data_IF_855395562968
#
_entry.id   IF_855395562968
#
_cell.length_a   1.000
_cell.length_b   1.000
_cell.length_c   1.000
_cell.angle_alpha   90.00
_cell.angle_beta   90.00
_cell.angle_gamma   90.00
#
_symmetry.space_group_name_H-M   'P 1'
#
loop_
_entity.id
_entity.type
_entity.pdbx_description
1 polymer ?
#
# COMPACT_ATOMS: atom_id res chain seq x y z
N UNK A 1 32.85 15.45 -24.40
CA UNK A 1 32.27 13.98 -23.42
C UNK A 1 31.12 13.85 -24.89
N UNK A 2 31.65 12.89 -25.90
CA UNK A 2 30.27 12.88 -26.87
C UNK A 2 29.60 11.54 -26.18
N UNK A 3 27.85 12.13 -25.53
CA UNK A 3 26.86 11.01 -25.12
C UNK A 3 26.97 9.69 -26.46
N UNK A 4 27.66 8.46 -26.47
CA UNK A 4 27.16 7.73 -27.56
C UNK A 4 25.79 7.11 -26.56
N UNK A 5 25.31 7.13 -27.63
CA UNK A 5 24.00 6.55 -26.74
C UNK A 5 23.22 5.89 -26.09
N UNK A 6 23.05 5.03 -25.13
CA UNK A 6 23.03 3.94 -24.14
C UNK A 6 22.44 2.99 -24.84
N UNK A 7 22.69 1.70 -24.47
CA UNK A 7 22.39 0.60 -25.03
C UNK A 7 20.52 0.36 -25.01
N UNK A 8 20.13 -0.07 -25.84
CA UNK A 8 18.76 0.25 -25.79
C UNK A 8 18.44 -0.81 -24.66
N UNK A 9 18.89 -1.91 -24.33
CA UNK A 9 17.81 -2.41 -23.12
C UNK A 9 18.04 -1.77 -21.62
N UNK A 10 19.02 -0.70 -21.46
CA UNK A 10 18.47 0.18 -20.59
C UNK A 10 17.28 1.15 -20.54
N UNK A 11 17.00 1.38 -21.10
CA UNK A 11 15.84 2.03 -21.93
C UNK A 11 14.45 1.15 -22.00
N UNK A 12 14.39 -0.50 -22.59
CA UNK A 12 13.35 -1.40 -22.07
C UNK A 12 12.93 -1.64 -20.61
N UNK A 13 14.56 -1.93 -20.16
CA UNK A 13 13.99 -2.45 -18.89
C UNK A 13 13.71 -1.39 -17.85
N UNK A 14 13.47 -0.28 -18.19
CA UNK A 14 12.67 0.93 -16.98
C UNK A 14 11.08 0.84 -18.05
N UNK A 15 10.73 0.74 -18.70
CA UNK A 15 9.80 0.86 -19.69
C UNK A 15 8.94 -0.62 -18.74
N UNK A 16 9.64 -2.22 -19.33
CA UNK A 16 9.21 -3.07 -18.44
C UNK A 16 9.11 -3.00 -16.64
N UNK A 17 9.64 -2.61 -16.36
CA UNK A 17 9.56 -2.28 -14.93
C UNK A 17 8.09 -1.32 -14.43
N UNK A 18 7.70 -0.51 -14.99
CA UNK A 18 6.50 0.51 -15.20
C UNK A 18 5.65 -0.50 -15.74
N UNK A 19 5.33 -1.26 -16.54
CA UNK A 19 4.59 -2.06 -17.23
C UNK A 19 4.54 -3.41 -16.08
N UNK A 20 5.53 -4.00 -15.46
CA UNK A 20 4.81 -4.69 -14.80
C UNK A 20 3.88 -4.27 -13.28
N UNK A 21 4.88 -3.09 -13.06
CA UNK A 21 4.20 -2.55 -11.35
C UNK A 21 2.62 -2.37 -12.29
N UNK A 22 2.02 -1.81 -13.02
CA UNK A 22 0.57 -1.43 -13.06
C UNK A 22 0.10 -3.11 -13.84
N UNK A 23 0.71 -3.77 -14.24
CA UNK A 23 -0.03 -4.71 -14.50
C UNK A 23 -0.39 -5.91 -13.11
N UNK A 24 0.61 -6.01 -12.23
CA UNK A 24 0.42 -6.48 -10.75
C UNK A 24 -0.45 -5.71 -9.97
N UNK A 25 -0.21 -4.37 -10.24
CA UNK A 25 -1.39 -3.19 -9.75
C UNK A 25 -2.65 -4.04 -9.95
N UNK A 26 -3.26 -4.69 -11.08
CA UNK A 26 -4.08 -5.32 -11.77
C UNK A 26 -4.81 -6.36 -11.39
N UNK A 27 -3.72 -7.35 -11.42
CA UNK A 27 -3.71 -8.79 -10.66
C UNK A 27 -4.32 -8.45 -8.98
N UNK A 28 -3.73 -7.59 -7.98
CA UNK A 28 -3.76 -7.73 -6.84
C UNK A 28 -5.07 -7.15 -6.93
N UNK A 29 -5.70 -6.67 -7.47
CA UNK A 29 -7.44 -6.40 -7.43
C UNK A 29 -8.61 -7.01 -7.95
N UNK A 30 -7.70 -8.47 -8.38
CA UNK A 30 -8.67 -9.45 -8.75
C UNK A 30 -8.94 -10.05 -7.66
N UNK A 31 -9.96 -9.89 -6.76
CA UNK A 31 -10.01 -10.54 -5.78
C UNK A 31 -11.52 -9.84 -5.10
N UNK A 32 -12.22 -10.69 -3.63
CA UNK A 32 -13.61 -10.54 -3.41
C UNK A 32 -13.55 -9.11 -3.02
N UNK A 33 -12.76 -8.42 -2.00
CA UNK A 33 -12.72 -7.05 -1.81
C UNK A 33 -12.87 -6.02 -2.69
N UNK A 34 -12.23 -6.46 -4.01
CA UNK A 34 -12.08 -5.20 -4.71
C UNK A 34 -13.51 -5.55 -5.40
N UNK A 35 -13.83 -6.86 -6.36
CA UNK A 35 -14.62 -6.67 -7.30
C UNK A 35 -16.20 -7.32 -6.82
N UNK A 36 -16.40 -8.07 -5.37
CA UNK A 36 -17.51 -8.03 -4.87
C UNK A 36 -18.07 -6.75 -4.20
N UNK A 37 -17.02 -6.58 -2.71
CA UNK A 37 -17.36 -5.69 -1.68
C UNK A 37 -17.15 -3.83 -2.31
N UNK A 38 -16.31 -4.01 -3.64
CA UNK A 38 -16.11 -2.51 -4.06
C UNK A 38 -15.24 -1.70 -3.08
N UNK A 39 -14.18 -2.14 -2.09
CA UNK A 39 -13.43 -1.82 -1.29
C UNK A 39 -11.93 -2.07 -1.80
N UNK A 40 -10.92 -1.40 -1.14
CA UNK A 40 -11.32 0.27 -0.97
C UNK A 40 -11.80 1.03 -1.45
N UNK A 41 -12.51 0.72 -2.87
CA UNK A 41 -13.04 2.45 -3.77
C UNK A 41 -13.79 2.93 -2.97
N UNK A 42 -15.19 2.39 -2.16
CA UNK A 42 -16.20 2.52 -1.94
C UNK A 42 -15.80 3.47 -0.64
N UNK A 43 -15.12 3.38 0.14
CA UNK A 43 -14.65 3.88 1.61
C UNK A 43 -13.77 5.44 0.72
N UNK A 44 -12.61 5.41 0.10
CA UNK A 44 -12.25 5.98 -0.87
C UNK A 44 -12.97 7.26 -1.74
N UNK A 45 -14.02 6.59 -2.06
CA UNK A 45 -15.36 8.09 -2.67
C UNK A 45 -15.92 8.85 -1.85
N UNK A 46 -16.49 7.64 -0.88
CA UNK A 46 -17.25 8.19 0.52
C UNK A 46 -16.39 9.04 1.17
N UNK A 47 -15.13 9.00 1.31
CA UNK A 47 -14.33 9.90 2.14
C UNK A 47 -13.79 11.18 1.23
N UNK A 48 -13.89 11.06 -0.16
CA UNK A 48 -13.84 12.40 -1.42
C UNK A 48 -15.12 12.92 -1.38
N UNK A 49 -16.13 12.22 -1.17
CA UNK A 49 -17.38 13.00 -0.75
C UNK A 49 -17.94 13.71 -0.09
N UNK A 50 -17.19 13.56 1.25
CA UNK A 50 -17.40 14.21 2.34
C UNK A 50 -17.64 15.52 2.50
N UNK A 51 -18.82 16.57 2.40
CA UNK A 51 -19.05 17.81 2.76
C UNK A 51 -18.49 18.56 1.37
N UNK A 52 -18.41 17.60 0.17
CA UNK A 52 -18.68 18.58 -1.27
C UNK A 52 -19.80 18.79 -1.71
N UNK A 53 -20.00 19.58 -2.66
CA UNK A 53 -21.51 19.44 -3.45
C UNK A 53 -21.53 18.56 -4.43
N UNK A 54 -20.80 17.65 -4.73
CA UNK A 54 -20.66 16.53 -5.70
C UNK A 54 -21.08 14.98 -4.86
N UNK A 55 -21.67 15.48 -3.23
CA UNK A 55 -21.79 14.10 -2.84
C UNK A 55 -22.17 13.09 -3.20
N UNK A 56 -23.85 13.20 -4.05
CA UNK A 56 -24.39 12.05 -4.62
C UNK A 56 -24.31 11.88 -6.03
N UNK A 57 -23.01 12.50 -6.50
CA UNK A 57 -22.53 12.03 -7.70
C UNK A 57 -21.61 10.65 -7.67
N UNK A 58 -20.44 11.38 -6.31
CA UNK A 58 -19.48 10.56 -6.23
C UNK A 58 -19.65 9.37 -5.35
N UNK A 59 -20.80 9.22 -4.82
CA UNK A 59 -21.21 7.92 -4.01
C UNK A 59 -21.88 7.50 -4.66
N UNK A 60 -22.67 7.49 -5.98
CA UNK A 60 -23.50 6.80 -6.90
C UNK A 60 -22.72 6.07 -7.44
N UNK A 61 -23.92 4.42 -7.54
CA UNK A 61 -22.89 3.13 -7.93
C UNK A 61 -22.56 3.14 -9.34
N UNK A 62 -23.33 3.63 -10.08
CA UNK A 62 -22.27 3.72 -11.22
C UNK A 62 -20.77 4.61 -11.28
N UNK A 63 -20.82 5.36 -10.30
CA UNK A 63 -19.31 5.62 -10.55
C UNK A 63 -18.48 4.86 -9.49
N UNK A 64 -19.65 4.46 -8.46
CA UNK A 64 -18.38 2.72 -8.04
C UNK A 64 -17.74 2.29 -8.77
N UNK A 65 -18.46 1.92 -9.70
CA UNK A 65 -18.80 0.72 -10.87
C UNK A 65 -17.14 1.29 -11.76
N UNK A 66 -17.46 2.23 -11.88
CA UNK A 66 -16.84 3.18 -13.25
C UNK A 66 -15.07 3.17 -12.43
N UNK A 67 -14.71 3.12 -11.53
CA UNK A 67 -13.48 3.34 -10.91
C UNK A 67 -13.27 2.06 -10.53
N UNK A 68 -13.88 0.84 -9.71
CA UNK A 68 -13.80 -0.29 -9.30
C UNK A 68 -13.37 -0.93 -10.44
N UNK A 69 -14.39 -1.20 -11.47
CA UNK A 69 -13.70 -2.11 -12.76
C UNK A 69 -12.60 -1.19 -13.81
N UNK A 70 -13.19 0.08 -13.74
CA UNK A 70 -12.02 0.73 -14.67
C UNK A 70 -10.88 0.77 -14.20
N UNK A 71 -10.65 0.79 -12.33
CA UNK A 71 -9.42 0.72 -12.19
C UNK A 71 -8.33 -0.63 -12.66
N UNK A 72 -9.43 -1.40 -12.65
CA UNK A 72 -8.84 -3.19 -12.45
C UNK A 72 -8.59 -3.12 -14.18
N UNK A 73 -9.54 -2.53 -15.00
CA UNK A 73 -8.79 -2.61 -16.55
C UNK A 73 -7.77 -1.87 -16.49
N UNK A 74 -7.88 -0.47 -16.42
CA UNK A 74 -6.35 0.25 -16.20
C UNK A 74 -5.34 -0.38 -16.26
N UNK A 75 -5.06 -1.18 -14.93
CA UNK A 75 -4.02 -1.49 -14.51
C UNK A 75 -3.54 -3.03 -15.23
N UNK A 76 -4.26 -3.52 -15.74
CA UNK A 76 -4.09 -4.86 -16.64
C UNK A 76 -3.58 -4.04 -17.73
N UNK A 77 -4.12 -3.13 -19.12
CA UNK A 77 -3.98 -2.92 -20.11
C UNK A 77 -3.45 -1.58 -20.28
N UNK A 78 -3.00 -0.92 -19.38
CA UNK A 78 -2.39 0.61 -19.74
C UNK A 78 -0.84 0.06 -20.25
N UNK A 79 -0.48 -1.19 -19.50
CA UNK A 79 1.16 -1.03 -20.25
C UNK A 79 1.10 -1.62 -21.58
N UNK A 80 0.74 -2.55 -21.89
CA UNK A 80 0.60 -2.64 -23.30
C UNK A 80 0.02 -1.92 -24.36
N UNK A 81 -1.33 -0.93 -23.91
CA UNK A 81 -1.30 0.07 -24.79
C UNK A 81 -0.57 1.14 -24.46
N UNK A 82 0.64 1.72 -23.47
CA UNK A 82 1.62 2.63 -23.75
C UNK A 82 2.63 1.98 -24.50
N UNK A 83 2.76 0.80 -24.62
CA UNK A 83 4.13 -0.15 -25.23
C UNK A 83 3.52 -0.02 -26.80
N UNK A 84 2.39 0.12 -27.13
CA UNK A 84 2.34 -0.06 -28.76
C UNK A 84 2.12 1.34 -29.12
N UNK A 85 3.30 1.59 -30.12
CA UNK A 85 2.75 3.09 -30.86
C UNK A 85 1.36 3.75 -31.01
N UNK A 86 0.63 3.00 -31.75
CA UNK A 86 -0.64 3.31 -32.32
C UNK A 86 -1.74 3.59 -30.80
N UNK A 87 -1.46 2.59 -30.16
CA UNK A 87 -2.56 2.79 -29.01
C UNK A 87 -2.09 3.81 -28.05
N UNK A 88 -0.64 4.31 -27.75
CA UNK A 88 0.17 5.53 -27.09
C UNK A 88 -1.05 6.54 -26.70
N UNK A 89 -1.41 7.32 -27.72
CA UNK A 89 -1.83 8.60 -27.77
C UNK A 89 -2.90 8.68 -27.19
N UNK A 90 -4.21 7.05 -27.79
CA UNK A 90 -5.20 7.08 -26.35
C UNK A 90 -5.13 6.81 -24.95
N UNK A 91 -3.53 6.25 -25.12
CA UNK A 91 -3.27 5.92 -23.78
C UNK A 91 -3.02 6.96 -22.58
N UNK A 92 -2.20 8.08 -23.21
CA UNK A 92 -1.99 8.85 -22.41
C UNK A 92 -2.58 9.75 -21.25
N UNK A 93 -4.09 9.76 -22.09
CA UNK A 93 -5.24 10.83 -21.44
C UNK A 93 -5.48 10.11 -20.53
N UNK A 94 -5.70 8.74 -20.60
CA UNK A 94 -6.45 7.51 -19.60
C UNK A 94 -5.04 7.66 -18.47
N UNK A 95 -3.80 7.52 -18.58
CA UNK A 95 -3.13 7.72 -17.44
C UNK A 95 -3.15 9.13 -16.89
N UNK A 96 -3.41 9.83 -17.19
CA UNK A 96 -3.54 11.34 -16.82
C UNK A 96 -4.83 11.39 -16.03
N UNK A 97 -5.80 11.17 -16.65
CA UNK A 97 -7.15 11.20 -15.32
C UNK A 97 -7.08 9.80 -14.51
N UNK A 98 -6.37 8.76 -14.84
CA UNK A 98 -6.24 8.01 -13.38
C UNK A 98 -5.47 8.24 -12.50
N UNK A 99 -4.91 8.96 -12.48
CA UNK A 99 -3.27 9.48 -11.61
C UNK A 99 -3.88 10.75 -10.93
N UNK A 100 -4.41 11.64 -12.19
CA UNK A 100 -5.13 12.43 -11.26
C UNK A 100 -6.18 12.25 -10.29
N UNK A 101 -7.01 11.20 -10.33
CA UNK A 101 -7.78 10.59 -10.18
C UNK A 101 -7.75 10.18 -8.71
N UNK A 102 -6.80 9.31 -8.59
CA UNK A 102 -5.69 8.69 -7.74
C UNK A 102 -5.17 9.47 -6.74
N UNK A 103 -4.98 10.95 -7.02
CA UNK A 103 -4.05 12.25 -6.53
C UNK A 103 -5.01 12.30 -5.46
N UNK A 104 -6.36 12.26 -6.09
CA UNK A 104 -7.97 13.21 -4.97
C UNK A 104 -8.52 11.98 -4.49
N UNK A 105 -8.60 11.00 -5.01
CA UNK A 105 -9.00 10.31 -4.20
C UNK A 105 -8.01 9.44 -3.02
N UNK A 106 -6.72 9.44 -2.58
CA UNK A 106 -6.01 9.09 -1.94
C UNK A 106 -4.81 9.90 -1.36
N UNK A 107 -5.21 10.40 -0.32
CA UNK A 107 -4.25 11.65 -0.13
C UNK A 107 -3.10 11.56 0.17
N UNK A 108 -2.51 9.76 1.17
CA UNK A 108 -1.46 9.63 1.44
C UNK A 108 -0.42 8.73 0.24
N UNK A 109 -1.27 8.91 -1.25
CA UNK A 109 -0.46 8.30 -1.99
C UNK A 109 0.75 8.88 -2.23
N UNK A 110 1.35 10.39 -1.90
CA UNK A 110 2.22 10.94 -1.76
C UNK A 110 3.02 11.21 -3.44
N UNK A 111 4.12 11.36 -3.74
CA UNK A 111 4.46 11.70 -4.94
C UNK A 111 4.14 10.67 -6.53
N UNK A 112 3.36 9.32 -6.02
CA UNK A 112 3.86 8.55 -6.95
C UNK A 112 2.83 8.63 -8.36
N UNK A 113 1.46 9.76 -8.05
CA UNK A 113 0.43 9.43 -9.35
C UNK A 113 1.72 10.67 -10.78
N UNK A 114 2.59 11.50 -10.29
CA UNK A 114 2.76 13.25 -10.48
C UNK A 114 4.27 11.71 -10.74
N UNK A 115 4.62 10.99 -10.78
CA UNK A 115 5.98 9.98 -11.08
C UNK A 115 5.39 8.93 -12.04
N UNK A 116 3.98 8.74 -11.88
CA UNK A 116 3.86 7.55 -13.19
C UNK A 116 3.21 8.58 -14.02
N UNK A 117 2.41 9.90 -14.68
CA UNK A 117 2.38 10.49 -15.23
C UNK A 117 4.11 11.30 -15.88
N UNK A 118 4.97 11.42 -15.31
CA UNK A 118 6.02 11.77 -15.91
C UNK A 118 6.79 10.37 -16.23
N UNK A 119 6.87 9.17 -15.37
CA UNK A 119 7.41 7.80 -16.24
C UNK A 119 6.87 7.79 -17.46
N UNK A 120 5.43 8.43 -18.16
CA UNK A 120 5.28 8.07 -19.50
C UNK A 120 5.98 8.55 -20.37
N UNK A 121 7.17 9.65 -20.05
CA UNK A 121 8.22 9.91 -21.36
C UNK A 121 8.81 8.88 -21.47
N UNK A 122 9.28 7.68 -20.77
CA UNK A 122 10.02 7.07 -20.95
C UNK A 122 9.32 5.81 -22.31
N UNK A 123 7.74 6.47 -22.82
CA UNK A 123 7.04 5.15 -24.03
C UNK A 123 7.42 6.19 -24.87
N UNK A 124 8.13 7.04 -24.82
CA UNK A 124 8.22 8.25 -26.20
C UNK A 124 9.67 8.11 -26.99
N UNK A 125 10.01 8.02 -28.29
CA UNK A 125 10.81 8.28 -28.94
C UNK A 125 11.63 9.74 -29.02
N UNK A 126 12.85 9.61 -28.54
CA UNK A 126 13.33 10.89 -28.17
C UNK A 126 13.07 12.18 -29.61
N UNK A 127 12.84 11.72 -30.42
CA UNK A 127 12.36 12.53 -32.05
C UNK A 127 10.56 13.00 -31.78
N UNK A 128 9.87 11.87 -30.50
CA UNK A 128 8.35 12.22 -30.53
C UNK A 128 8.49 13.39 -29.46
N UNK A 129 9.35 13.32 -28.43
CA UNK A 129 9.44 14.16 -27.68
C UNK A 129 9.78 16.08 -28.54
N UNK A 130 10.72 15.94 -29.23
CA UNK A 130 11.62 16.89 -29.29
C UNK A 130 10.29 17.94 -30.50
N UNK A 131 9.66 16.47 -31.18
CA UNK A 131 8.21 17.71 -31.90
C UNK A 131 7.37 18.02 -31.06
N UNK A 132 7.18 17.48 -30.23
CA UNK A 132 5.76 18.38 -28.94
C UNK A 132 6.83 19.40 -28.49
N UNK A 133 7.81 19.72 -28.16
CA UNK A 133 9.00 20.92 -27.23
C UNK A 133 8.90 22.31 -28.55
N UNK A 134 8.38 21.57 -30.19
CA UNK A 134 8.62 22.75 -31.50
C UNK A 134 10.03 22.84 -31.47
N UNK A 135 10.79 21.65 -31.13
CA UNK A 135 12.62 21.12 -32.01
C UNK A 135 12.34 20.57 -33.05
N UNK A 136 12.20 21.39 -34.37
CA UNK A 136 11.59 20.82 -35.62
C UNK A 136 12.97 21.05 -36.37
N UNK A 137 14.03 21.69 -35.67
CA UNK A 137 15.55 21.60 -36.55
C UNK A 137 16.47 20.26 -36.42
N UNK A 138 16.39 19.38 -35.25
CA UNK A 138 16.79 18.18 -35.31
C UNK A 138 15.77 16.66 -35.53
N UNK A 139 14.11 17.28 -35.63
CA UNK A 139 13.58 16.19 -35.53
C UNK A 139 13.61 15.42 -37.30
N UNK A 140 14.40 15.47 -38.49
CA UNK A 140 14.57 15.19 -39.55
C UNK A 140 15.99 14.45 -40.03
N UNK A 141 16.97 15.58 -39.19
CA UNK A 141 18.66 14.67 -39.09
C UNK A 141 18.63 13.38 -38.19
N UNK A 142 18.56 12.65 -39.45
CA UNK A 142 18.96 11.14 -38.61
C UNK A 142 19.99 11.12 -38.36
N UNK A 143 20.54 11.47 -37.48
CA UNK A 143 21.59 11.29 -36.73
C UNK A 143 21.98 9.12 -37.07
N UNK A 144 22.72 9.07 -37.83
CA UNK A 144 23.55 7.73 -38.10
C UNK A 144 23.26 6.82 -36.61
N UNK A 145 22.27 6.35 -36.32
CA UNK A 145 22.98 5.75 -35.12
C UNK A 145 23.99 4.83 -35.77
N UNK A 146 25.53 5.70 -34.97
CA UNK A 146 26.48 4.28 -35.03
C UNK A 146 25.72 3.45 -34.35
N UNK A 147 25.96 2.22 -34.35
CA UNK A 147 25.43 1.13 -33.58
C UNK A 147 26.44 0.88 -33.03
N UNK A 148 26.34 1.63 -31.69
CA UNK A 148 27.76 1.12 -30.68
C UNK A 148 28.23 0.05 -31.02
N UNK A 149 29.33 0.52 -31.37
CA UNK A 149 30.16 -0.57 -32.49
C UNK A 149 30.69 -1.32 -31.21
N UNK A 150 30.41 -2.75 -31.28
CA UNK A 150 30.90 -3.29 -30.02
C UNK A 150 30.40 -2.99 -28.89
N UNK A 151 29.56 -4.00 -28.20
CA UNK A 151 28.92 -4.52 -26.96
C UNK A 151 29.99 -4.97 -26.89
N UNK A 152 31.37 -5.21 -26.28
CA UNK A 152 31.92 -6.41 -26.35
C UNK A 152 31.64 -7.31 -26.31
N UNK A 153 31.27 -8.49 -27.33
CA UNK A 153 30.86 -9.78 -27.55
C UNK A 153 30.77 -10.58 -26.42
N UNK A 154 31.98 -10.48 -25.98
CA UNK A 154 32.42 -11.36 -24.71
C UNK A 154 31.31 -10.64 -23.02
N UNK A 155 30.93 -9.80 -23.12
CA UNK A 155 30.02 -9.64 -22.12
C UNK A 155 28.64 -9.80 -22.39
N UNK A 156 28.16 -9.48 -23.68
CA UNK A 156 26.69 -10.13 -23.63
C UNK A 156 26.00 -11.16 -23.45
N UNK A 157 26.71 -12.09 -23.26
CA UNK A 157 25.84 -13.47 -22.53
C UNK A 157 25.87 -12.70 -21.25
N UNK A 158 26.49 -12.62 -20.80
CA UNK A 158 26.84 -12.67 -19.05
C UNK A 158 25.47 -11.32 -19.23
N UNK A 159 25.65 -9.91 -19.62
CA UNK A 159 24.48 -9.46 -19.87
C UNK A 159 23.01 -9.71 -19.79
N UNK A 160 23.00 -10.25 -20.71
CA UNK A 160 21.41 -10.71 -20.50
C UNK A 160 21.28 -12.04 -19.95
N UNK A 161 22.66 -12.77 -19.55
CA UNK A 161 21.87 -13.62 -18.37
C UNK A 161 21.15 -13.05 -17.33
N UNK A 162 22.02 -11.96 -17.11
CA UNK A 162 21.80 -10.96 -15.83
C UNK A 162 20.32 -10.03 -15.72
N UNK A 163 19.97 -9.90 -17.00
CA UNK A 163 18.76 -9.28 -17.38
C UNK A 163 17.79 -10.13 -17.12
N UNK A 164 17.59 -11.23 -18.09
CA UNK A 164 16.55 -12.96 -17.77
C UNK A 164 16.55 -13.07 -15.96
N UNK A 165 17.50 -13.08 -15.59
CA UNK A 165 17.33 -13.76 -14.29
C UNK A 165 16.80 -12.29 -13.11
N UNK A 166 17.12 -10.74 -13.73
CA UNK A 166 16.53 -9.72 -13.41
C UNK A 166 14.80 -9.54 -13.67
N UNK A 167 14.40 -9.62 -14.55
CA UNK A 167 13.13 -9.74 -15.07
C UNK A 167 12.40 -10.94 -14.55
N UNK A 168 12.84 -12.00 -14.42
CA UNK A 168 12.42 -13.24 -14.08
C UNK A 168 12.03 -13.01 -12.77
N UNK A 169 12.99 -12.46 -12.03
CA UNK A 169 12.66 -12.29 -10.54
C UNK A 169 11.55 -10.67 -10.41
N UNK A 170 11.63 -9.96 -11.06
CA UNK A 170 10.89 -9.10 -11.39
C UNK A 170 9.31 -9.34 -11.47
N UNK A 171 9.03 -10.46 -12.30
CA UNK A 171 8.31 -11.30 -12.84
C UNK A 171 7.45 -12.08 -11.54
N UNK A 172 8.19 -13.25 -11.15
CA UNK A 172 7.72 -14.09 -10.11
C UNK A 172 7.87 -13.48 -9.22
N UNK A 173 8.84 -12.86 -8.09
CA UNK A 173 9.11 -12.44 -6.66
C UNK A 173 7.49 -12.07 -6.68
N UNK A 174 6.64 -10.93 -7.35
CA UNK A 174 5.32 -9.93 -6.59
C UNK A 174 4.35 -11.26 -6.72
N UNK A 175 4.53 -12.47 -7.22
CA UNK A 175 4.04 -13.51 -7.04
C UNK A 175 3.90 -14.08 -5.59
N UNK A 176 5.15 -13.87 -4.86
CA UNK A 176 5.52 -14.72 -3.36
C UNK A 176 4.21 -14.81 -2.33
N UNK A 177 3.28 -13.68 -2.52
CA UNK A 177 2.13 -13.57 -1.59
C UNK A 177 1.02 -14.68 -1.76
N UNK A 178 1.27 -16.02 -3.03
CA UNK A 178 0.52 -16.96 -3.16
C UNK A 178 1.03 -17.77 -2.10
N UNK A 179 1.92 -17.78 -1.94
CA UNK A 179 2.92 -18.46 -1.06
C UNK A 179 2.63 -18.65 0.46
N UNK A 180 2.45 -17.47 0.93
CA UNK A 180 1.84 -17.42 2.16
C UNK A 180 0.49 -17.56 2.38
N UNK A 181 0.78 -17.72 3.89
CA UNK A 181 -1.30 -18.88 4.58
C UNK A 181 -1.68 -17.21 5.00
N UNK A 182 -3.01 -17.54 4.61
CA UNK A 182 -4.08 -16.32 5.11
C UNK A 182 -4.13 -15.12 3.94
N UNK A 183 -5.19 -14.24 4.54
CA UNK A 183 -5.35 -13.12 3.74
C UNK A 183 -4.26 -12.15 4.02
N UNK A 184 -3.40 -11.81 3.10
CA UNK A 184 -2.24 -10.99 2.90
C UNK A 184 -2.38 -9.70 3.37
N UNK A 185 -3.05 -9.09 2.78
CA UNK A 185 -3.73 -7.87 2.69
C UNK A 185 -4.60 -7.35 4.24
N UNK A 186 -4.90 -8.57 5.07
CA UNK A 186 -5.63 -8.24 6.56
C UNK A 186 -4.19 -8.28 7.25
N UNK A 187 -3.08 -9.38 7.17
CA UNK A 187 -2.10 -9.39 8.21
C UNK A 187 -1.02 -8.36 7.53
N UNK A 188 -0.75 -7.89 6.27
CA UNK A 188 0.25 -6.82 5.55
C UNK A 188 1.42 -7.70 5.01
N UNK A 189 1.62 -8.95 5.15
CA UNK A 189 2.42 -9.96 5.36
C UNK A 189 2.22 -10.17 3.81
N UNK A 190 3.72 -10.00 3.13
CA UNK A 190 3.48 -9.96 1.82
C UNK A 190 3.06 -8.98 0.57
N UNK A 191 2.56 -8.08 1.38
CA UNK A 191 2.38 -6.62 0.51
C UNK A 191 3.15 -6.00 0.28
N UNK A 192 4.92 -5.89 0.59
CA UNK A 192 5.83 -5.68 0.36
C UNK A 192 6.39 -6.19 -0.84
N UNK A 193 6.68 -6.01 -1.48
CA UNK A 193 7.61 -6.43 -3.29
C UNK A 193 6.73 -7.33 -3.82
N UNK A 194 5.14 -7.12 -3.38
CA UNK A 194 4.02 -8.24 -4.31
C UNK A 194 3.13 -6.98 -5.13
N UNK A 195 3.74 -5.61 -5.16
CA UNK A 195 2.81 -4.72 -5.73
C UNK A 195 1.25 -4.49 -5.82
N UNK A 196 0.99 -4.85 -4.29
CA UNK A 196 -0.22 -4.58 -3.48
C UNK A 196 -0.62 -3.17 -3.50
N UNK A 197 -0.92 -2.33 -4.12
CA UNK A 197 -0.57 -1.41 -3.97
C UNK A 197 -2.30 -0.55 -3.54
N UNK A 198 -2.79 0.07 -2.42
CA UNK A 198 -4.16 0.75 -2.51
C UNK A 198 -5.32 -0.55 -2.69
N UNK A 199 -5.10 -1.46 -2.22
CA UNK A 199 -6.42 -2.89 -1.95
C UNK A 199 -6.69 -3.07 -0.69
N UNK A 200 -6.10 -2.00 0.01
CA UNK A 200 -6.99 -2.21 1.63
C UNK A 200 -6.72 -0.90 2.24
N UNK A 201 -8.29 -0.60 2.85
CA UNK A 201 -8.26 0.55 4.05
C UNK A 201 -8.37 0.17 5.22
N UNK A 202 -8.11 0.59 6.27
CA UNK A 202 -8.28 0.37 7.68
C UNK A 202 -9.00 1.20 7.89
N UNK A 203 -10.06 1.31 8.79
CA UNK A 203 -10.22 2.30 10.09
C UNK A 203 -10.17 2.07 11.32
N UNK A 204 -9.22 2.47 12.17
CA UNK A 204 -9.40 2.27 13.62
C UNK A 204 -9.82 3.03 14.33
N UNK A 205 -10.63 2.39 14.81
CA UNK A 205 -12.21 3.40 16.03
C UNK A 205 -11.44 3.66 17.03
N UNK A 206 -9.99 2.36 17.78
CA UNK A 206 -9.41 2.76 19.02
C UNK A 206 -7.90 1.78 19.04
N UNK A 207 -7.18 2.60 19.19
CA UNK A 207 -5.55 1.75 19.33
C UNK A 207 -5.12 1.64 20.70
N UNK A 208 -5.39 0.99 21.50
CA UNK A 208 -4.70 0.85 23.17
C UNK A 208 -3.82 -0.44 23.22
N UNK A 209 -2.85 0.07 24.54
CA UNK A 209 -2.23 -1.25 24.64
C UNK A 209 -2.61 -0.88 25.98
N UNK A 210 -2.31 -2.06 26.77
CA UNK A 210 -1.99 -2.14 28.18
C UNK A 210 -0.78 -2.81 29.24
N UNK A 211 -0.19 -2.40 29.70
CA UNK A 211 0.93 -3.12 31.00
C UNK A 211 -0.07 -4.31 31.69
N UNK A 212 -0.06 -5.46 31.67
CA UNK A 212 -0.31 -6.20 32.63
C UNK A 212 0.47 -6.57 33.55
N UNK A 213 0.62 -6.50 35.24
CA UNK A 213 1.23 -7.36 36.27
C UNK A 213 0.62 -8.47 36.16
N UNK A 214 1.23 -9.34 36.43
CA UNK A 214 0.45 -10.71 37.29
C UNK A 214 0.90 -10.34 38.76
N UNK A 215 1.90 -10.39 38.81
CA UNK A 215 2.04 -10.60 40.55
C UNK A 215 1.25 -9.36 41.49
N UNK A 216 0.71 -8.21 40.76
CA UNK A 216 -0.28 -7.26 40.86
C UNK A 216 -1.33 -7.62 41.16
N UNK A 217 -1.61 -7.83 39.62
CA UNK A 217 -2.59 -8.36 39.12
C UNK A 217 -3.31 -6.52 38.85
N UNK A 218 -3.04 -6.06 38.33
CA UNK A 218 -3.00 -4.36 37.45
C UNK A 218 -2.75 -4.43 36.25
N UNK A 219 -3.93 -3.83 35.72
CA UNK A 219 -3.94 -3.91 34.21
C UNK A 219 -3.57 -1.81 33.81
N UNK A 220 -2.85 -1.93 33.37
CA UNK A 220 -2.64 -0.18 33.51
C UNK A 220 -2.63 0.48 32.21
N UNK A 221 -3.26 1.10 31.32
CA UNK A 221 -2.98 1.79 30.32
C UNK A 221 -1.86 2.55 30.01
N UNK A 222 -1.19 2.36 28.54
CA UNK A 222 0.34 2.78 27.84
C UNK A 222 -0.33 4.27 27.34
N UNK A 223 0.18 5.22 27.69
CA UNK A 223 0.00 6.64 26.46
C UNK A 223 1.11 6.39 26.00
N UNK A 224 0.35 6.07 24.69
CA UNK A 224 1.60 5.48 23.36
C UNK A 224 2.20 7.30 22.75
N UNK A 225 1.75 7.94 23.15
CA UNK A 225 2.42 9.55 22.62
C UNK A 225 3.55 9.60 23.40
N UNK A 226 3.74 8.86 24.37
CA UNK A 226 5.01 9.37 25.80
C UNK A 226 5.95 8.44 25.00
N UNK A 227 5.63 7.28 23.95
CA UNK A 227 7.65 6.36 23.45
C UNK A 227 6.97 6.48 21.98
N UNK A 228 5.73 6.72 21.05
CA UNK A 228 5.72 6.51 20.08
C UNK A 228 5.37 7.95 19.15
N UNK A 229 5.36 8.52 18.16
CA UNK A 229 4.98 9.30 17.46
C UNK A 229 3.71 9.00 16.74
N UNK A 230 3.06 9.86 16.44
CA UNK A 230 1.15 9.92 15.31
C UNK A 230 1.77 8.60 14.49
N UNK A 231 3.25 9.03 13.72
CA UNK A 231 2.84 7.97 12.52
C UNK A 231 2.92 6.11 12.70
N UNK A 232 3.95 6.21 13.57
CA UNK A 232 4.44 4.79 14.42
C UNK A 232 2.90 4.67 14.68
N UNK A 233 2.00 5.31 15.93
CA UNK A 233 0.86 4.98 16.18
C UNK A 233 -0.12 4.69 15.29
N UNK A 234 0.09 5.03 14.01
CA UNK A 234 -0.91 4.94 13.19
C UNK A 234 -0.41 3.34 12.48
N UNK A 235 1.06 3.54 12.13
CA UNK A 235 1.49 1.68 11.99
C UNK A 235 0.99 1.16 12.97
N UNK A 236 0.78 0.99 14.19
CA UNK A 236 0.45 -0.32 14.98
C UNK A 236 -0.95 -0.50 14.49
N UNK A 237 -2.48 0.01 14.60
CA UNK A 237 -3.25 -0.10 13.63
C UNK A 237 -3.19 -0.43 12.01
N UNK A 238 -2.42 -0.69 11.40
CA UNK A 238 -1.93 -0.65 9.99
C UNK A 238 -0.97 -2.22 9.80
N UNK A 239 -0.12 -2.35 10.39
CA UNK A 239 1.01 -3.45 10.29
C UNK A 239 1.06 -4.18 11.67
N UNK A 240 0.13 -5.64 11.64
CA UNK A 240 0.12 -6.35 13.14
C UNK A 240 1.17 -6.48 13.34
N UNK A 241 2.84 -6.33 12.59
CA UNK A 241 3.91 -6.49 13.41
C UNK A 241 4.56 -5.59 14.21
N UNK A 242 4.04 -4.40 13.37
CA UNK A 242 3.85 -3.64 14.50
C UNK A 242 3.66 -3.12 15.94
N UNK A 243 2.87 -3.49 15.79
CA UNK A 243 1.57 -3.72 17.59
C UNK A 243 2.55 -4.96 17.97
N UNK A 244 3.11 -5.92 17.11
CA UNK A 244 3.66 -6.84 18.39
C UNK A 244 5.26 -6.22 18.79
N UNK A 245 5.87 -5.87 17.73
CA UNK A 245 7.11 -5.40 18.19
C UNK A 245 7.01 -3.82 18.90
N UNK A 246 6.20 -3.18 19.20
CA UNK A 246 5.47 -2.36 20.44
C UNK A 246 5.47 -3.05 21.99
N UNK A 247 4.58 -4.07 21.59
CA UNK A 247 4.07 -4.76 22.84
C UNK A 247 5.67 -5.44 23.51
N UNK A 248 6.52 -5.99 22.44
CA UNK A 248 7.91 -6.63 23.18
C UNK A 248 8.80 -5.72 23.95
N UNK A 249 8.90 -4.66 22.94
CA UNK A 249 9.66 -3.30 23.18
C UNK A 249 9.04 -2.82 24.92
N UNK A 250 7.87 -2.70 24.66
CA UNK A 250 7.28 -2.19 26.48
C UNK A 250 7.37 -3.44 27.40
N UNK A 251 7.55 -4.80 27.06
CA UNK A 251 7.81 -5.12 28.09
C UNK A 251 9.20 -5.24 28.67
N UNK A 252 10.61 -5.26 27.86
CA UNK A 252 11.26 -5.18 27.64
C UNK A 252 11.91 -3.83 28.43
N UNK A 253 11.17 -2.42 28.06
CA UNK A 253 11.14 -1.32 28.93
C UNK A 253 10.70 -1.59 30.66
N UNK A 254 9.40 -2.08 30.60
CA UNK A 254 9.07 -2.50 31.93
C UNK A 254 10.11 -3.35 32.59
N UNK A 255 10.25 -3.97 32.22
CA UNK A 255 12.13 -5.24 32.74
C UNK A 255 12.95 -4.07 33.35
N UNK A 256 13.46 -2.91 32.80
CA UNK A 256 14.19 -1.98 33.09
C UNK A 256 13.81 -1.53 34.14
N UNK A 257 12.75 -0.98 33.98
CA UNK A 257 11.92 -0.35 35.28
C UNK A 257 11.61 -1.12 36.62
N UNK A 258 12.29 -2.70 36.33
CA UNK A 258 12.18 -3.30 37.56
C UNK A 258 11.38 -4.37 37.64
N UNK A 259 10.31 -4.43 36.84
CA UNK A 259 8.96 -5.03 36.81
C UNK A 259 9.83 -6.79 36.50
N UNK A 260 9.33 -7.77 36.57
CA UNK A 260 9.56 -8.74 36.83
C UNK A 260 8.68 -9.88 35.50
N UNK A 261 7.47 -9.70 35.70
CA UNK A 261 6.18 -10.37 35.41
C UNK A 261 5.34 -10.00 34.55
N UNK A 262 5.47 -9.11 33.16
CA UNK A 262 5.17 -8.02 32.32
C UNK A 262 4.47 -8.74 31.11
N UNK A 263 3.24 -8.54 31.00
CA UNK A 263 2.37 -9.41 29.86
C UNK A 263 1.66 -7.71 29.40
N UNK A 264 1.77 -7.79 27.87
CA UNK A 264 1.37 -6.74 27.07
C UNK A 264 0.44 -6.69 25.97
N UNK A 265 -0.68 -6.37 26.44
CA UNK A 265 -2.00 -6.64 25.53
C UNK A 265 -2.31 -5.04 24.68
N UNK A 266 -2.99 -5.51 23.83
CA UNK A 266 -3.50 -4.59 22.93
C UNK A 266 -5.02 -4.94 22.87
N UNK A 267 -5.68 -3.61 22.87
CA UNK A 267 -7.20 -3.23 22.89
C UNK A 267 -7.38 -2.59 21.35
N UNK A 268 -6.78 -3.03 20.34
CA UNK A 268 -6.55 -2.33 19.25
C UNK A 268 -7.85 -2.70 18.01
N UNK A 269 -9.01 -2.11 17.58
CA UNK A 269 -10.39 -1.60 17.00
C UNK A 269 -10.19 -1.57 15.61
N UNK A 270 -10.66 -2.16 14.49
CA UNK A 270 -10.32 -1.88 13.49
C UNK A 270 -11.31 -2.58 12.66
N UNK A 271 -11.82 -1.57 11.71
CA UNK A 271 -12.42 -2.31 9.87
C UNK A 271 -11.78 -2.01 8.94
N UNK A 272 -11.26 -3.34 7.98
CA UNK A 272 -11.13 -3.42 6.83
C UNK A 272 -11.69 -3.77 5.98
N UNK A 273 -12.23 -2.56 4.81
CA UNK A 273 -12.31 -3.00 3.62
C UNK A 273 -13.84 -3.06 3.71
N UNK A 274 -14.17 -2.41 4.99
CA UNK A 274 -16.01 -2.06 4.83
C UNK A 274 -16.61 -3.26 6.00
N UNK A 275 -15.78 -4.23 6.82
CA UNK A 275 -15.98 -5.23 7.06
C UNK A 275 -16.49 -4.49 8.54
N UNK A 276 -17.42 -5.23 9.54
CA UNK A 276 -17.71 -5.01 10.99
C UNK A 276 -15.95 -4.46 11.47
N UNK A 277 -16.61 -3.79 12.96
CA UNK A 277 -15.15 -3.67 13.74
C UNK A 277 -15.04 -4.72 14.43
N UNK A 278 -13.73 -5.28 14.59
CA UNK A 278 -13.15 -6.24 15.28
C UNK A 278 -11.87 -5.54 16.16
N UNK A 279 -11.59 -6.72 17.18
CA UNK A 279 -10.23 -6.60 18.05
C UNK A 279 -9.05 -7.00 17.01
N UNK A 280 -8.10 -6.54 16.93
CA UNK A 280 -6.97 -6.37 15.90
C UNK A 280 -6.45 -8.41 16.47
N UNK A 281 -6.17 -8.02 17.72
CA UNK A 281 -6.03 -9.28 18.25
C UNK A 281 -6.61 -9.33 19.31
N UNK A 282 -6.55 -10.89 19.88
CA UNK A 282 -7.73 -10.84 21.22
C UNK A 282 -7.57 -10.25 22.56
N UNK A 283 -8.11 -9.44 23.41
CA UNK A 283 -8.22 -8.00 24.19
C UNK A 283 -6.97 -8.99 25.34
N UNK A 284 -6.66 -10.10 25.79
CA UNK A 284 -5.91 -10.74 26.38
C UNK A 284 -5.30 -11.56 26.32
N UNK A 285 -4.49 -11.72 24.85
CA UNK A 285 -3.93 -12.09 24.44
C UNK A 285 -2.21 -11.53 24.59
N UNK A 286 -1.18 -12.16 25.16
CA UNK A 286 -0.20 -11.65 25.71
C UNK A 286 0.93 -11.20 24.26
N UNK A 287 0.79 -10.19 23.16
CA UNK A 287 1.69 -9.79 22.18
C UNK A 287 3.25 -10.19 22.63
N UNK A 288 3.27 -9.52 23.70
CA UNK A 288 4.64 -9.29 23.90
C UNK A 288 5.51 -10.74 23.64
N UNK A 289 4.97 -11.88 24.16
CA UNK A 289 5.95 -13.26 23.66
C UNK A 289 5.73 -13.65 21.97
N UNK A 290 5.13 -13.21 21.63
CA UNK A 290 5.04 -13.67 20.27
C UNK A 290 5.94 -12.76 18.89
N UNK A 291 7.03 -13.83 18.47
CA UNK A 291 7.91 -13.34 17.51
C UNK A 291 7.33 -13.06 15.96
N UNK A 292 7.36 -11.98 15.56
CA UNK A 292 7.12 -11.84 13.77
C UNK A 292 7.39 -12.15 13.04
N UNK A 293 8.76 -12.48 13.45
CA UNK A 293 9.92 -12.66 12.50
C UNK A 293 10.27 -13.76 12.29
N UNK A 294 10.06 -14.92 13.49
CA UNK A 294 10.29 -16.27 13.41
C UNK A 294 8.53 -17.17 13.43
N UNK A 295 7.71 -16.41 14.05
CA UNK A 295 6.20 -17.54 13.73
C UNK A 295 6.29 -17.29 12.26
N UNK A 296 5.56 -18.20 11.69
CA UNK A 296 4.78 -18.31 10.57
C UNK A 296 4.52 -17.57 9.80
N UNK A 297 4.66 -16.98 8.77
CA UNK A 297 3.69 -15.28 8.40
C UNK A 297 2.30 -15.59 8.46
N UNK A 298 1.80 -15.13 9.09
CA UNK A 298 0.64 -15.05 9.05
C UNK A 298 -0.71 -15.74 9.89
N UNK A 299 0.21 -16.71 10.40
CA UNK A 299 -1.02 -18.06 11.45
C UNK A 299 -0.62 -17.02 13.12
N UNK A 300 -0.28 -15.90 13.44
CA UNK A 300 -0.07 -15.01 14.45
C UNK A 300 -1.46 -14.15 14.70
N UNK A 301 -1.42 -13.60 13.32
CA UNK A 301 -2.51 -12.69 12.98
C UNK A 301 -3.62 -13.35 13.03
N UNK A 302 -4.51 -13.68 14.03
CA UNK A 302 -6.18 -14.04 13.26
C UNK A 302 -6.66 -14.01 11.99
N UNK A 303 -7.46 -14.54 11.22
CA UNK A 303 -8.16 -14.12 10.67
C UNK A 303 -9.00 -12.98 10.12
N UNK A 304 -9.19 -12.30 8.95
CA UNK A 304 -10.15 -11.08 8.93
C UNK A 304 -11.78 -11.28 9.83
N UNK A 305 -11.88 -12.55 9.46
CA UNK A 305 -13.05 -13.23 10.01
C UNK A 305 -13.18 -14.00 11.01
N UNK A 306 -12.21 -13.42 12.28
CA UNK A 306 -12.02 -14.82 13.12
C UNK A 306 -13.25 -14.23 13.74
N UNK A 307 -12.71 -15.34 14.99
CA UNK A 307 -14.03 -15.98 15.97
C UNK A 307 -14.45 -14.72 16.98
N UNK A 308 -15.10 -15.42 17.68
CA UNK A 308 -16.41 -14.89 18.74
C UNK A 308 -15.32 -14.07 20.05
N UNK A 309 -14.28 -14.42 19.78
CA UNK A 309 -12.99 -13.70 20.89
C UNK A 309 -12.68 -12.47 20.17
N UNK A 310 -12.96 -12.01 19.09
CA UNK A 310 -12.09 -10.93 18.62
C UNK A 310 -13.65 -10.10 18.24
N UNK A 311 -14.58 -10.47 18.12
CA UNK A 311 -16.03 -9.57 18.42
C UNK A 311 -16.42 -8.16 19.35
N UNK A 312 -16.14 -7.19 18.77
CA UNK A 312 -16.63 -5.94 19.96
C UNK A 312 -18.23 -5.82 20.02
N UNK A 313 -18.48 -5.70 21.34
CA UNK A 313 -19.36 -5.57 21.98
C UNK A 313 -20.24 -3.99 21.12
N UNK A 314 -21.16 -4.25 20.81
CA UNK A 314 -22.19 -3.31 19.91
C UNK A 314 -21.95 -1.78 21.25
N UNK A 315 -22.46 -1.83 22.39
CA UNK A 315 -22.14 -1.57 24.01
C UNK A 315 -20.38 -0.13 24.20
N UNK A 316 -19.14 -1.41 23.69
CA UNK A 316 -17.93 -0.67 23.83
C UNK A 316 -17.87 0.52 22.45
N UNK A 317 -18.54 -0.10 21.52
CA UNK A 317 -18.04 0.89 20.05
C UNK A 317 -18.93 2.00 20.42
N UNK A 318 -19.99 2.01 20.57
CA UNK A 318 -21.05 3.34 21.11
C UNK A 318 -20.48 4.05 22.35
N UNK A 319 -19.84 3.31 23.77
CA UNK A 319 -19.27 4.36 24.30
C UNK A 319 -17.75 4.50 23.74
N UNK A 320 -16.87 4.24 22.99
CA UNK A 320 -15.78 5.24 22.18
C UNK A 320 -16.16 6.13 21.10
N UNK A 321 -17.21 6.00 20.67
CA UNK A 321 -17.84 7.32 19.82
C UNK A 321 -18.79 8.57 20.72
N UNK A 322 -19.14 7.92 21.75
CA UNK A 322 -19.13 9.28 23.15
C UNK A 322 -18.25 9.54 23.14
N UNK A 323 -17.03 9.30 23.59
CA UNK A 323 -16.11 9.44 24.31
C UNK A 323 -15.23 10.32 23.06
N UNK A 324 -15.24 10.37 22.05
CA UNK A 324 -14.72 10.98 21.05
C UNK A 324 -15.67 12.60 20.85
N UNK A 325 -17.22 12.24 20.68
CA UNK A 325 -17.58 13.78 20.71
C UNK A 325 -17.96 14.31 21.81
N UNK A 326 -17.48 13.82 22.91
CA UNK A 326 -17.78 15.14 24.30
C UNK A 326 -16.21 15.52 24.44
N UNK A 327 -16.35 16.92 24.18
CA UNK A 327 -14.92 17.79 24.40
C UNK A 327 -14.03 17.60 25.94
N UNK A 328 -13.13 17.24 25.97
CA UNK A 328 -12.01 17.18 26.59
C UNK A 328 -12.78 17.93 28.21
N UNK A 329 -13.67 17.41 29.47
CA UNK A 329 -13.29 18.67 30.53
C UNK A 329 -12.67 19.67 30.62
N UNK A 330 -13.14 21.25 30.70
CA UNK A 330 -12.05 22.33 30.84
C UNK A 330 -11.01 21.95 32.13
N UNK A 331 -9.79 21.31 31.49
CA UNK A 331 -8.57 21.86 32.80
C UNK A 331 -8.68 22.97 33.17
N UNK A 332 -8.97 23.36 34.77
CA UNK A 332 -8.89 24.28 35.35
C UNK A 332 -7.85 24.78 35.79
N UNK A 333 -7.18 25.14 34.82
CA UNK A 333 -5.92 25.85 35.05
C UNK A 333 -5.87 26.69 36.66
N UNK A 334 -5.59 25.50 37.73
CA UNK A 334 -4.86 26.17 39.05
C UNK A 334 -3.76 27.21 39.07
#
# INVERSE_FOLDING_TARGET
MRVEGAPRWCWLILRAQIVIVYFYGGIAKLNADWLGRMEPMRSALDAAARGNAMEDFLTSTPILWLFTYGGVLFDLFIGPLLWWKRTRMYALPLVIFFNVANHFLFDDIGVFPFFMMAATILFFDPEEIARFFGDKKDAGRGRKQETPTVEDRRWRPLVTSVLAVYLAFQLLFPLRWVLLPGDVDWSTIGQRFSWRMKISTRNPQQIAFFVRDDDAGIKRPIELTRFINNVQTGLTAYDPRATIRFARWMKEEMHRRGMKKVRVTSETIISHNGRPFRYYFAPEEDLSVIDPDLAHPGRWVPPAEAGPEHAVDPKVLFEIERRKTVPPPRQQRR
#
